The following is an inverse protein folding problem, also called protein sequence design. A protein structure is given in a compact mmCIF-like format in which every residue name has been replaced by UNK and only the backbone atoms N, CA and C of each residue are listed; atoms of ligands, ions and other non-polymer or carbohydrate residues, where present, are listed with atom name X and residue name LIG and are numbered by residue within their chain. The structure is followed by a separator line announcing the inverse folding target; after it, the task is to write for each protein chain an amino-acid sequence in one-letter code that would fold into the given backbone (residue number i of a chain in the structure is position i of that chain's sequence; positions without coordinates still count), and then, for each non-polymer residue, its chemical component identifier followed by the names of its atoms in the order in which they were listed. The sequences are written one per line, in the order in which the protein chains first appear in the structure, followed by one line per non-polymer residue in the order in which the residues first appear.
data_IF_971079574058
#
_entry.id   IF_971079574058
#
_cell.length_a   1.000
_cell.length_b   1.000
_cell.length_c   1.000
_cell.angle_alpha   90.00
_cell.angle_beta   90.00
_cell.angle_gamma   90.00
#
_symmetry.space_group_name_H-M   'P 1'
#
loop_
_entity.id
_entity.type
_entity.pdbx_description
1 polymer ?
#
# COMPACT_ATOMS: atom_id res chain seq x y z
N UNK A 1 -0.18 18.80 -14.18
CA UNK A 1 -0.32 19.44 -16.17
C UNK A 1 -0.12 21.07 -17.03
N UNK A 2 -0.82 21.47 -15.99
CA UNK A 2 -0.91 23.12 -15.94
C UNK A 2 0.51 24.00 -16.24
N UNK A 3 1.08 23.57 -15.35
CA UNK A 3 2.28 24.04 -14.68
C UNK A 3 3.74 23.53 -14.91
N UNK A 4 3.27 22.17 -15.08
CA UNK A 4 4.99 21.51 -15.36
C UNK A 4 4.70 20.93 -17.12
N UNK A 5 3.47 20.57 -17.39
CA UNK A 5 3.68 20.14 -18.92
C UNK A 5 3.53 18.50 -18.90
N UNK A 6 3.58 17.79 -20.05
CA UNK A 6 2.81 16.63 -20.09
C UNK A 6 4.27 15.68 -19.93
N UNK A 7 5.42 15.90 -20.52
CA UNK A 7 6.42 15.56 -20.34
C UNK A 7 6.98 15.18 -18.80
N UNK A 8 6.78 14.74 -17.82
CA UNK A 8 6.42 14.49 -16.28
C UNK A 8 5.51 13.84 -15.86
N UNK A 9 6.87 12.81 -15.16
CA UNK A 9 5.82 11.53 -14.70
C UNK A 9 5.60 12.13 -13.16
N UNK A 10 3.97 12.12 -13.07
CA UNK A 10 3.81 12.49 -11.27
C UNK A 10 3.56 10.74 -10.79
N UNK A 11 3.93 10.67 -9.78
CA UNK A 11 3.97 9.84 -9.12
C UNK A 11 3.15 10.30 -7.69
N UNK A 12 2.40 8.96 -7.10
CA UNK A 12 2.25 9.56 -5.39
C UNK A 12 2.91 8.65 -4.63
N UNK A 13 3.07 9.02 -3.56
CA UNK A 13 3.59 8.01 -2.55
C UNK A 13 2.91 7.40 -1.46
N UNK A 14 1.41 7.93 -1.55
CA UNK A 14 0.48 7.65 -0.88
C UNK A 14 -0.78 6.43 -1.11
N UNK A 15 -0.70 5.56 -0.54
CA UNK A 15 -1.35 4.21 -0.90
C UNK A 15 -2.74 4.36 -1.54
N UNK A 16 -3.27 4.72 0.05
CA UNK A 16 -4.78 4.82 0.03
C UNK A 16 -5.43 5.90 -0.81
N UNK A 17 -4.94 7.14 -1.46
CA UNK A 17 -5.47 8.07 -2.36
C UNK A 17 -4.84 7.50 -3.88
N UNK A 18 -4.39 6.38 -4.22
CA UNK A 18 -3.41 6.14 -5.44
C UNK A 18 -4.87 5.88 -6.14
N UNK A 19 -5.80 5.14 -6.22
CA UNK A 19 -6.79 5.58 -6.94
C UNK A 19 -7.43 6.56 -7.72
N UNK A 20 -7.78 7.39 -6.78
CA UNK A 20 -8.16 9.10 -6.98
C UNK A 20 -7.36 9.45 -8.04
N UNK A 21 -5.67 9.36 -7.52
CA UNK A 21 -4.43 9.95 -8.38
C UNK A 21 -4.64 9.53 -9.44
N UNK A 22 -4.84 8.24 -9.69
CA UNK A 22 -4.39 7.92 -10.97
C UNK A 22 -5.83 8.09 -11.78
N UNK A 23 -7.08 8.06 -11.46
CA UNK A 23 -7.92 9.07 -12.36
C UNK A 23 -7.69 10.39 -12.70
N UNK A 24 -7.32 11.56 -11.77
CA UNK A 24 -7.08 11.85 -12.31
C UNK A 24 -5.64 12.67 -13.60
N UNK A 25 -5.29 11.18 -13.85
CA UNK A 25 -3.88 11.29 -14.92
C UNK A 25 -2.70 11.12 -14.30
N UNK A 26 -2.80 10.52 -13.10
CA UNK A 26 -1.09 9.99 -12.18
C UNK A 26 -0.69 8.70 -13.00
N UNK A 27 0.58 8.87 -12.69
CA UNK A 27 1.46 7.80 -13.99
C UNK A 27 1.89 6.44 -13.24
N UNK A 28 1.85 6.72 -11.52
CA UNK A 28 2.21 5.54 -11.00
C UNK A 28 1.90 5.56 -9.26
N UNK A 29 2.42 5.13 -8.18
CA UNK A 29 2.78 4.93 -7.31
C UNK A 29 4.32 4.76 -6.37
N UNK A 30 4.68 5.16 -5.39
CA UNK A 30 6.31 4.55 -4.71
C UNK A 30 4.72 4.06 -3.09
N UNK A 31 5.10 2.75 -3.23
CA UNK A 31 3.97 2.03 -2.40
C UNK A 31 4.35 1.57 -1.64
N UNK A 32 3.85 1.56 -0.15
CA UNK A 32 4.45 0.60 1.29
C UNK A 32 3.38 -0.38 1.09
N UNK A 33 2.84 -0.67 0.94
CA UNK A 33 1.58 -1.77 0.63
C UNK A 33 2.07 -2.73 -0.74
N UNK A 34 2.82 -2.66 -1.69
CA UNK A 34 3.84 -3.54 -2.81
C UNK A 34 4.56 -4.18 -1.90
N UNK A 35 5.06 -3.87 -1.09
CA UNK A 35 6.38 -4.51 -0.05
C UNK A 35 5.52 -5.68 0.38
N UNK A 36 4.31 -6.39 0.92
CA UNK A 36 3.82 -7.25 1.13
C UNK A 36 2.83 -7.70 0.40
N UNK A 37 2.10 -7.09 -0.34
CA UNK A 37 1.29 -7.34 -1.47
C UNK A 37 1.48 -7.25 -3.22
N UNK A 38 2.67 -7.43 -2.90
CA UNK A 38 3.03 -6.95 -4.79
C UNK A 38 2.17 -7.52 -5.95
N UNK A 39 1.77 -8.53 -5.83
CA UNK A 39 0.55 -9.16 -6.70
C UNK A 39 -0.78 -8.04 -7.44
N UNK A 40 -1.21 -8.22 -6.00
CA UNK A 40 -2.20 -7.00 -5.94
C UNK A 40 -2.00 -5.93 -6.43
N UNK A 41 -0.99 -5.32 -6.28
CA UNK A 41 -0.70 -3.49 -6.11
C UNK A 41 -0.59 -3.55 -7.51
N UNK A 42 0.57 -4.64 -8.72
CA UNK A 42 0.50 -4.87 -9.52
C UNK A 42 -0.79 -5.03 -10.69
N UNK A 43 -1.82 -6.00 -10.45
CA UNK A 43 -2.98 -5.89 -10.76
C UNK A 43 -3.63 -4.32 -10.71
N UNK A 44 -3.53 -4.00 -9.25
CA UNK A 44 -4.51 -2.49 -9.27
C UNK A 44 -3.86 -1.67 -10.54
N UNK A 45 -2.49 -1.69 -10.42
CA UNK A 45 -1.78 -0.70 -10.96
C UNK A 45 -1.71 -0.75 -12.59
N UNK A 46 -2.08 -2.03 -13.08
CA UNK A 46 -2.54 -2.65 -14.35
C UNK A 46 -3.94 -1.82 -14.71
N UNK A 47 -4.82 -2.46 -13.76
CA UNK A 47 -6.30 -1.63 -13.87
C UNK A 47 -6.58 -0.18 -13.72
N UNK A 48 -5.63 0.34 -13.76
CA UNK A 48 -5.79 2.25 -13.66
C UNK A 48 -4.99 2.60 -14.61
N UNK A 49 -3.70 1.84 -15.14
CA UNK A 49 -3.22 2.32 -16.47
C UNK A 49 -4.42 1.57 -18.01
N UNK A 50 -4.71 0.75 -18.02
CA UNK A 50 -5.65 -0.17 -18.78
C UNK A 50 -7.30 0.89 -18.75
N UNK A 51 -7.04 2.03 -17.58
CA UNK A 51 -8.64 2.60 -17.58
C UNK A 51 -9.37 1.92 -16.76
N UNK A 52 -9.40 0.42 -16.75
CA UNK A 52 -10.51 -0.28 -15.76
C UNK A 52 -10.80 0.03 -14.78
N UNK A 53 -11.29 1.66 -14.34
CA UNK A 53 -11.35 1.71 -12.97
C UNK A 53 -12.40 0.74 -11.80
N UNK A 54 -13.18 0.33 -12.40
CA UNK A 54 -14.22 -0.78 -12.04
C UNK A 54 -13.83 -1.93 -11.15
N UNK A 55 -12.57 -2.93 -11.99
CA UNK A 55 -11.63 -3.69 -11.32
C UNK A 55 -10.60 -2.83 -10.22
N UNK A 56 -10.40 -1.99 -10.75
CA UNK A 56 -9.33 -1.17 -10.10
C UNK A 56 -9.85 -1.14 -8.49
N UNK A 57 -11.03 -0.56 -8.86
CA UNK A 57 -11.84 -0.91 -7.75
C UNK A 57 -11.95 -1.23 -6.47
N UNK A 58 -12.31 -2.91 -7.32
CA UNK A 58 -12.59 -3.94 -6.28
C UNK A 58 -11.31 -4.53 -5.74
N UNK A 59 -10.02 -3.97 -6.69
CA UNK A 59 -8.86 -4.35 -5.72
C UNK A 59 -8.37 -3.52 -5.01
N UNK A 60 -8.99 -2.20 -4.89
CA UNK A 60 -7.87 -1.20 -3.83
C UNK A 60 -9.44 -1.59 -2.56
N UNK A 61 -10.64 -1.83 -2.79
CA UNK A 61 -11.40 -2.10 -1.69
C UNK A 61 -10.87 -3.38 -0.39
N UNK A 62 -10.25 -4.17 -1.16
CA UNK A 62 -9.73 -5.40 -0.91
C UNK A 62 -8.31 -5.04 -0.08
N UNK A 63 -7.43 -3.67 -0.62
CA UNK A 63 -6.12 -3.44 -0.14
C UNK A 63 -6.15 -2.14 0.87
N UNK A 64 -7.73 -1.50 0.97
CA UNK A 64 -7.66 -0.40 1.83
C UNK A 64 -7.42 -0.63 3.28
N UNK A 65 -8.17 -1.75 3.61
CA UNK A 65 -7.59 -1.95 5.08
C UNK A 65 -6.28 -1.82 5.41
N UNK A 66 -5.43 -2.86 4.46
CA UNK A 66 -4.16 -2.44 4.79
C UNK A 66 -3.45 -1.42 4.30
N UNK A 67 -3.88 -0.91 3.43
CA UNK A 67 -3.29 0.90 3.39
C UNK A 67 -3.30 1.49 5.05
N UNK A 68 -4.55 1.66 5.20
CA UNK A 68 -4.70 2.30 6.95
C UNK A 68 -3.75 1.67 7.70
N UNK A 69 -3.66 -0.04 7.69
CA UNK A 69 -3.10 -0.57 9.14
C UNK A 69 -1.82 -0.16 9.35
N UNK A 70 -1.13 -0.41 7.80
CA UNK A 70 0.18 0.20 7.77
C UNK A 70 1.13 1.16 7.98
N UNK A 71 0.04 2.81 8.73
CA UNK A 71 0.55 4.01 9.03
C UNK A 71 -0.55 4.14 10.30
N UNK A 72 -0.93 3.54 10.97
CA UNK A 72 -1.49 3.87 12.47
C UNK A 72 -0.39 3.60 13.15
N UNK A 73 0.57 3.62 13.10
CA UNK A 73 2.00 4.09 13.67
C UNK A 73 3.09 4.31 12.32
N UNK A 74 4.04 5.00 13.12
CA UNK A 74 5.31 5.17 12.11
C UNK A 74 5.54 3.79 11.27
N UNK A 75 5.52 4.41 10.03
CA UNK A 75 6.00 3.57 9.09
C UNK A 75 7.81 3.47 9.01
N UNK A 76 8.42 2.38 9.08
CA UNK A 76 8.11 1.23 8.24
C UNK A 76 7.65 0.11 9.36
N UNK A 77 7.42 0.33 10.80
CA UNK A 77 7.51 -0.58 11.63
C UNK A 77 6.15 -1.63 11.65
N UNK A 78 5.18 -1.10 10.80
CA UNK A 78 3.79 -1.84 10.92
C UNK A 78 4.28 -3.13 9.57
N UNK A 79 4.91 -2.47 8.56
CA UNK A 79 4.97 -2.75 7.38
C UNK A 79 5.63 -4.02 7.32
N UNK A 80 7.13 -3.90 8.59
CA UNK A 80 8.16 -4.63 8.70
C UNK A 80 7.55 -5.84 9.41
N UNK A 81 6.43 -6.14 10.38
CA UNK A 81 5.97 -6.92 10.92
C UNK A 81 5.34 -7.87 9.95
N UNK A 82 4.18 -7.17 8.98
CA UNK A 82 3.59 -7.65 8.26
C UNK A 82 4.35 -8.78 7.42
N UNK A 83 5.64 -7.95 6.60
CA UNK A 83 6.72 -8.37 6.15
C UNK A 83 6.88 -9.88 6.82
N UNK A 84 7.33 -9.65 8.34
CA UNK A 84 8.00 -10.75 9.02
C UNK A 84 6.82 -12.02 9.08
N UNK A 85 5.69 -11.58 8.97
CA UNK A 85 4.56 -12.81 8.91
C UNK A 85 4.55 -13.64 7.93
N UNK A 86 5.09 -13.01 6.81
CA UNK A 86 5.11 -13.49 5.51
C UNK A 86 6.51 -14.49 5.51
N UNK A 87 7.58 -14.37 6.07
CA UNK A 87 8.83 -14.78 6.23
C UNK A 87 9.88 -14.12 5.33
N UNK A 88 9.39 -13.23 4.57
CA UNK A 88 10.23 -12.28 4.42
C UNK A 88 11.59 -11.43 4.81
N UNK A 89 11.34 -11.41 6.39
CA UNK A 89 12.37 -10.59 6.97
C UNK A 89 11.94 -10.80 8.69
N UNK A 90 12.80 -10.28 9.11
CA UNK A 90 12.65 -10.18 10.35
C UNK A 90 11.87 -8.75 10.80
N UNK A 91 11.43 -8.41 12.40
CA UNK A 91 10.20 -7.28 12.42
C UNK A 91 11.30 -6.52 13.13
N UNK A 92 12.41 -6.90 13.51
CA UNK A 92 13.60 -5.79 13.78
C UNK A 92 13.29 -4.58 13.34
N UNK A 93 13.52 -3.33 14.50
CA UNK A 93 13.50 -1.50 13.87
C UNK A 93 14.49 -1.46 14.37
N UNK A 94 15.30 -0.23 13.65
CA UNK A 94 16.31 1.27 14.10
C UNK A 94 15.86 2.18 15.11
N UNK A 95 16.38 2.36 16.19
CA UNK A 95 15.77 4.08 16.89
C UNK A 95 15.69 4.94 16.02
N UNK A 96 15.56 5.36 16.02
CA UNK A 96 13.89 5.77 17.27
C UNK A 96 12.91 5.44 17.22
N UNK A 97 13.05 4.05 16.06
CA UNK A 97 11.71 3.89 16.28
C UNK A 97 11.62 2.61 16.84
N UNK A 98 10.08 1.84 17.71
CA UNK A 98 10.16 0.61 18.13
C UNK A 98 9.43 -0.49 17.52
N UNK A 99 9.12 -1.59 17.99
CA UNK A 99 7.83 -2.58 17.95
C UNK A 99 6.81 -1.70 17.63
N UNK A 100 5.69 -2.65 17.10
CA UNK A 100 4.42 -1.70 17.52
C UNK A 100 3.89 -2.74 18.46
N UNK A 101 2.74 -1.74 18.32
CA UNK A 101 1.61 -2.61 19.81
C UNK A 101 1.26 -3.70 19.05
N UNK A 102 0.53 -4.21 20.07
CA UNK A 102 0.24 -5.70 20.40
C UNK A 102 -1.64 -5.04 19.55
N UNK A 103 -2.02 -4.30 19.65
CA UNK A 103 -3.14 -3.72 18.96
C UNK A 103 -3.09 -3.21 17.64
N UNK A 104 -1.92 -2.74 17.26
CA UNK A 104 -1.46 -2.52 15.89
C UNK A 104 -1.40 -4.39 15.27
N UNK A 105 -0.23 -4.90 15.79
CA UNK A 105 -0.31 -6.34 15.63
C UNK A 105 -1.54 -7.07 15.44
N UNK A 106 -2.59 -6.82 16.12
CA UNK A 106 -3.74 -7.65 15.42
C UNK A 106 -4.86 -6.63 14.18
N UNK A 107 -4.55 -5.54 14.23
CA UNK A 107 -5.38 -4.09 13.05
C UNK A 107 -4.64 -5.03 11.87
N UNK A 108 -3.09 -5.07 11.97
CA UNK A 108 -2.11 -5.61 10.38
C UNK A 108 -2.75 -6.48 10.25
N UNK A 109 -2.75 -8.07 11.24
CA UNK A 109 -2.93 -9.58 11.26
C UNK A 109 -4.42 -9.68 10.36
N UNK A 110 -5.43 -8.75 10.98
CA UNK A 110 -6.73 -8.58 9.95
C UNK A 110 -6.90 -8.25 9.14
N UNK A 111 -6.29 -7.23 8.57
CA UNK A 111 -6.13 -6.48 7.15
C UNK A 111 -5.70 -7.55 5.81
N UNK A 112 -4.13 -8.09 6.89
CA UNK A 112 -3.67 -9.08 5.91
C UNK A 112 -4.44 -10.52 5.56
N UNK A 113 -5.61 -10.91 6.59
CA UNK A 113 -6.61 -11.89 6.09
C UNK A 113 -7.28 -11.69 5.11
N UNK A 114 -8.09 -10.17 5.43
CA UNK A 114 -8.67 -9.17 4.67
C UNK A 114 -8.43 -9.50 3.18
N UNK A 115 -7.22 -9.18 2.83
CA UNK A 115 -6.55 -9.34 1.69
C UNK A 115 -6.56 -10.76 1.72
N UNK A 116 -6.14 -11.46 2.27
CA UNK A 116 -5.79 -13.09 1.64
C UNK A 116 -4.59 -13.39 1.61
N UNK A 117 -3.64 -12.57 2.13
CA UNK A 117 -2.31 -12.88 2.72
C UNK A 117 -1.69 -13.61 3.45
N UNK A 118 -2.66 -13.99 4.05
CA UNK A 118 -2.42 -14.91 5.16
C UNK A 118 -3.92 -15.80 5.46
#
# INVERSE_FOLDING_TARGET
KTTIGENFNQLTGDDATTLAFMIYGGHGSISVTSNIAPKLCSEFMKHCLDQNFAKASEINDKLMPLHHALFVESSPAPVKYAASKLGLCKDDIRLPLTSISDETKQLVDKAMKHASLI
#
